data_IF_652517619163
#
_entry.id   IF_652517619163
#
_cell.length_a   1.000
_cell.length_b   1.000
_cell.length_c   1.000
_cell.angle_alpha   90.00
_cell.angle_beta   90.00
_cell.angle_gamma   90.00
#
_symmetry.space_group_name_H-M   'P 1'
#
loop_
_entity.id
_entity.type
_entity.pdbx_description
1 polymer ?
#
# COMPACT_ATOMS: atom_id res chain seq x y z
N UNK A 1 -14.11 10.14 -18.18
CA UNK A 1 -14.26 9.11 -17.01
C UNK A 1 -13.44 9.60 -16.23
N UNK A 2 -13.63 9.78 -14.81
CA UNK A 2 -12.73 9.64 -13.32
C UNK A 2 -11.45 8.10 -13.76
N UNK A 3 -10.51 8.70 -14.05
CA UNK A 3 -9.34 7.89 -14.20
C UNK A 3 -9.27 6.89 -12.90
N UNK A 4 -9.42 5.91 -12.91
CA UNK A 4 -9.89 5.12 -11.36
C UNK A 4 -8.64 4.81 -11.08
N UNK A 5 -8.09 4.97 -9.71
CA UNK A 5 -6.29 4.92 -9.22
C UNK A 5 -6.46 3.49 -9.18
N UNK A 6 -5.42 3.29 -9.15
CA UNK A 6 -5.12 1.30 -8.88
C UNK A 6 -4.73 1.45 -7.53
N UNK A 7 -5.08 0.35 -6.50
CA UNK A 7 -4.94 -0.24 -5.04
C UNK A 7 -3.65 0.98 -4.71
N UNK A 8 -2.09 0.42 -5.09
CA UNK A 8 -1.18 1.14 -4.78
C UNK A 8 -1.25 2.54 -4.53
N UNK A 9 -1.62 3.06 -5.52
CA UNK A 9 -2.12 4.73 -6.07
C UNK A 9 -3.17 5.12 -5.04
N UNK A 10 -4.15 5.08 -4.89
CA UNK A 10 -5.24 4.65 -3.76
C UNK A 10 -4.72 4.53 -2.15
N UNK A 11 -3.70 3.94 -1.79
CA UNK A 11 -2.74 4.14 -0.72
C UNK A 11 -1.72 4.80 -0.39
N UNK A 12 -1.05 4.95 -1.66
CA UNK A 12 -0.16 5.82 -1.70
C UNK A 12 -0.60 7.45 -0.86
N UNK A 13 -2.06 7.71 -2.06
CA UNK A 13 -2.85 8.95 -1.65
C UNK A 13 -3.22 9.22 0.28
N UNK A 14 -3.82 7.93 0.73
CA UNK A 14 -4.24 8.24 1.81
C UNK A 14 -2.90 7.74 2.71
N UNK A 15 -1.45 8.07 2.57
CA UNK A 15 -0.29 7.92 3.20
C UNK A 15 0.54 9.17 3.39
N UNK A 16 -0.34 10.35 2.90
CA UNK A 16 0.33 11.33 2.97
C UNK A 16 -0.87 12.30 3.32
N UNK A 17 -0.12 13.59 4.26
CA UNK A 17 -0.99 14.46 5.31
C UNK A 17 -1.46 15.53 4.14
N UNK A 18 -3.07 16.11 4.48
CA UNK A 18 -3.69 16.94 3.63
C UNK A 18 -3.14 18.09 3.57
N UNK A 19 -2.20 18.59 4.30
CA UNK A 19 -2.08 19.94 4.40
C UNK A 19 -0.48 20.45 3.71
N UNK A 20 0.58 19.32 3.83
CA UNK A 20 1.36 20.03 3.50
C UNK A 20 1.97 18.78 1.87
N UNK A 21 1.39 17.42 2.11
CA UNK A 21 1.64 16.31 1.41
C UNK A 21 2.91 15.75 1.49
N UNK A 22 3.15 15.35 3.05
CA UNK A 22 4.40 14.48 3.18
C UNK A 22 3.59 13.39 3.69
N UNK A 23 4.49 12.15 4.21
CA UNK A 23 4.20 10.94 4.68
C UNK A 23 4.21 11.14 6.11
N UNK A 24 2.88 10.28 6.33
CA UNK A 24 2.70 10.52 7.79
C UNK A 24 3.55 9.45 8.77
N UNK A 25 3.30 9.51 10.05
CA UNK A 25 4.30 8.60 10.56
C UNK A 25 3.20 7.07 10.63
N UNK A 26 4.48 6.31 10.28
CA UNK A 26 4.27 5.00 9.90
C UNK A 26 5.32 3.84 10.24
N UNK A 27 5.23 2.52 11.41
CA UNK A 27 6.07 1.77 11.08
C UNK A 27 7.25 1.85 10.17
N UNK A 28 8.25 1.22 10.75
CA UNK A 28 9.48 1.19 9.41
C UNK A 28 8.74 0.23 8.64
N UNK A 29 9.13 0.56 7.19
CA UNK A 29 8.85 -0.57 6.01
C UNK A 29 7.05 -0.79 5.83
N UNK A 30 6.42 -0.29 6.87
CA UNK A 30 5.37 -0.52 6.40
C UNK A 30 4.35 0.00 4.92
N UNK A 31 4.78 1.05 4.66
CA UNK A 31 4.22 1.48 3.49
C UNK A 31 4.43 0.77 2.36
N UNK A 32 6.11 0.29 2.21
CA UNK A 32 6.81 -0.60 0.97
C UNK A 32 6.12 -1.85 1.26
N UNK A 33 6.24 -2.53 2.06
CA UNK A 33 5.31 -3.80 2.36
C UNK A 33 3.66 -3.45 1.93
N UNK A 34 3.36 -2.78 2.49
CA UNK A 34 1.70 -2.73 1.87
C UNK A 34 1.72 -2.01 0.35
N UNK A 35 2.75 -1.23 -0.26
CA UNK A 35 2.30 -0.59 -1.72
C UNK A 35 2.64 -2.25 -2.41
N UNK A 36 3.74 -3.14 -1.78
CA UNK A 36 3.95 -4.93 -2.57
C UNK A 36 2.55 -5.50 -2.54
N UNK A 37 1.88 -5.72 -1.19
CA UNK A 37 0.49 -5.69 -1.18
C UNK A 37 -0.44 -5.59 -2.23
N UNK A 38 -0.72 -4.09 -2.27
CA UNK A 38 -1.42 -3.47 -2.94
C UNK A 38 -1.21 -4.16 -4.75
N UNK A 39 0.01 -4.08 -4.90
CA UNK A 39 0.53 -4.66 -6.33
C UNK A 39 0.11 -5.77 -7.10
N UNK A 40 0.17 -6.74 -5.71
CA UNK A 40 -0.19 -7.87 -6.15
C UNK A 40 -1.69 -8.11 -5.93
N UNK A 41 -2.43 -7.68 -5.18
CA UNK A 41 -3.91 -7.23 -5.37
C UNK A 41 -4.66 -6.57 -6.59
N UNK A 42 -4.04 -5.64 -6.89
CA UNK A 42 -4.18 -4.91 -8.33
C UNK A 42 -4.62 -5.66 -9.54
N UNK A 43 -3.02 -6.93 -9.72
CA UNK A 43 -3.44 -7.99 -10.24
C UNK A 43 -4.24 -8.98 -10.42
N UNK A 44 -4.47 -8.99 -8.92
CA UNK A 44 -5.56 -10.37 -8.61
C UNK A 44 -7.03 -9.94 -9.22
N UNK A 45 -7.33 -8.41 -8.84
CA UNK A 45 -8.77 -7.78 -9.32
C UNK A 45 -8.47 -7.44 -10.83
N UNK A 46 -7.40 -7.82 -11.61
CA UNK A 46 -7.77 -7.64 -12.80
C UNK A 46 -7.35 -9.15 -13.75
N UNK A 47 -7.62 -9.54 -12.65
CA UNK A 47 -7.92 -11.51 -12.94
C UNK A 47 -6.14 -11.92 -13.43
N UNK A 48 -5.59 -11.21 -13.53
CA UNK A 48 -3.98 -11.55 -14.11
C UNK A 48 -3.43 -13.01 -13.33
N UNK A 49 -3.37 -12.86 -12.20
CA UNK A 49 -3.32 -14.04 -11.12
C UNK A 49 -4.54 -14.25 -9.98
N UNK A 50 -4.43 -15.35 -9.35
CA UNK A 50 -4.80 -16.00 -8.54
C UNK A 50 -3.99 -16.10 -7.23
N UNK A 51 -4.98 -16.32 -6.20
CA UNK A 51 -4.54 -16.48 -5.14
C UNK A 51 -4.76 -17.71 -4.95
N UNK A 52 -4.19 -19.28 -4.20
CA UNK A 52 -4.98 -20.42 -3.70
C UNK A 52 -4.00 -21.00 -2.95
N UNK A 53 -4.45 -21.52 -1.93
CA UNK A 53 -3.75 -22.01 -0.44
C UNK A 53 -2.74 -20.87 0.12
N UNK A 54 -2.67 -19.52 -0.39
CA UNK A 54 -1.73 -18.42 0.05
C UNK A 54 -0.38 -18.25 -0.99
N UNK A 55 -0.49 -19.11 -2.40
CA UNK A 55 -0.15 -19.03 -3.09
C UNK A 55 -0.19 -18.22 -4.09
N UNK A 56 0.64 -17.63 -5.13
CA UNK A 56 0.35 -16.83 -6.24
C UNK A 56 0.06 -17.90 -7.72
N UNK A 57 -0.74 -17.60 -8.24
CA UNK A 57 -0.72 -18.15 -9.29
C UNK A 57 -1.24 -17.68 -10.79
N UNK A 58 -0.03 -17.54 -11.78
CA UNK A 58 -0.53 -16.65 -13.10
C UNK A 58 -1.62 -17.34 -13.99
N UNK A 59 -2.35 -16.06 -14.27
CA UNK A 59 -3.53 -17.07 -15.40
C UNK A 59 -3.51 -16.64 -16.37
N UNK A 60 -2.90 -15.03 -16.45
CA UNK A 60 -2.49 -14.09 -17.83
C UNK A 60 -1.62 -13.71 -18.05
N UNK A 61 -0.60 -13.67 -18.92
CA UNK A 61 1.06 -12.87 -18.41
C UNK A 61 0.73 -11.72 -20.01
N UNK A 62 0.01 -11.55 -20.76
CA UNK A 62 -0.70 -10.51 -21.59
C UNK A 62 -0.13 -9.21 -21.15
N UNK A 63 1.05 -8.71 -22.01
CA UNK A 63 1.21 -7.25 -21.10
C UNK A 63 -0.09 -6.05 -21.03
N UNK A 64 0.25 -5.84 -20.12
CA UNK A 64 -0.56 -4.09 -19.83
C UNK A 64 -0.32 -3.21 -20.30
N UNK A 65 -0.68 -1.84 -20.19
CA UNK A 65 -0.22 -1.02 -20.06
C UNK A 65 0.34 -0.04 -19.31
N UNK A 66 1.09 -0.48 -18.67
CA UNK A 66 1.86 -0.32 -17.47
C UNK A 66 3.17 -0.98 -16.92
N UNK A 67 4.15 -0.81 -17.07
CA UNK A 67 5.57 -1.49 -17.16
C UNK A 67 5.71 -2.35 -15.73
N UNK A 68 5.35 -1.43 -14.08
CA UNK A 68 5.50 -1.65 -12.69
C UNK A 68 5.27 -3.52 -13.20
N UNK A 69 3.42 -3.83 -13.76
CA UNK A 69 2.77 -4.85 -13.30
C UNK A 69 3.34 -5.74 -14.71
N UNK A 70 3.81 -5.37 -15.93
CA UNK A 70 4.41 -6.27 -16.58
C UNK A 70 5.69 -7.05 -16.07
N UNK A 71 6.98 -6.32 -15.06
CA UNK A 71 7.78 -6.56 -14.55
C UNK A 71 7.56 -7.40 -13.51
N UNK A 72 6.46 -7.68 -12.58
CA UNK A 72 5.88 -8.37 -12.04
C UNK A 72 5.00 -9.72 -12.08
N UNK A 73 4.13 -9.40 -13.36
CA UNK A 73 4.12 -10.51 -14.07
C UNK A 73 5.05 -11.47 -15.06
N UNK A 74 6.07 -10.99 -15.51
CA UNK A 74 7.78 -11.34 -15.91
C UNK A 74 8.13 -12.14 -15.04
N UNK A 75 8.26 -11.56 -13.71
CA UNK A 75 9.01 -12.39 -12.53
C UNK A 75 8.21 -13.63 -12.34
N UNK A 76 6.73 -13.33 -11.98
CA UNK A 76 5.97 -14.58 -11.67
C UNK A 76 5.92 -15.80 -12.48
N UNK A 77 6.05 -15.46 -13.89
CA UNK A 77 5.98 -16.54 -15.37
C UNK A 77 7.38 -17.04 -14.77
N UNK A 78 8.41 -16.46 -14.56
CA UNK A 78 9.81 -17.08 -14.79
C UNK A 78 10.16 -17.67 -13.26
N UNK A 79 9.43 -18.02 -12.76
CA UNK A 79 9.36 -18.80 -11.10
C UNK A 79 8.53 -20.06 -11.47
N UNK A 80 9.71 -21.58 -11.36
CA UNK A 80 9.32 -22.75 -11.81
C UNK A 80 8.02 -23.21 -10.94
N UNK A 81 7.68 -22.73 -9.50
CA UNK A 81 6.68 -22.78 -8.93
C UNK A 81 6.22 -21.94 -7.89
N UNK A 82 4.59 -22.00 -8.04
CA UNK A 82 3.77 -21.41 -7.42
C UNK A 82 4.21 -21.22 -6.21
N UNK A 83 5.04 -19.21 -5.58
CA UNK A 83 5.39 -19.06 -4.24
C UNK A 83 4.60 -18.30 -3.57
N UNK A 84 4.70 -18.42 -2.12
CA UNK A 84 3.59 -17.46 -1.30
C UNK A 84 3.97 -16.12 -1.38
N UNK A 85 2.66 -15.51 -0.89
CA UNK A 85 2.30 -14.23 -1.13
C UNK A 85 3.52 -13.57 -0.24
N UNK A 86 3.98 -13.39 1.26
CA UNK A 86 4.88 -13.36 1.90
C UNK A 86 6.26 -13.56 0.83
N UNK A 87 7.12 -14.20 0.03
CA UNK A 87 7.84 -14.51 -0.39
C UNK A 87 7.67 -13.04 -1.72
N UNK A 88 6.63 -13.15 -2.58
CA UNK A 88 6.69 -12.16 -3.41
C UNK A 88 6.51 -10.33 -2.92
N UNK A 89 6.19 -10.34 -1.57
CA UNK A 89 5.87 -9.26 -0.85
C UNK A 89 8.12 -8.86 -0.66
N UNK A 90 8.57 -9.49 -0.22
CA UNK A 90 9.92 -9.54 0.00
C UNK A 90 10.84 -9.34 -1.64
N UNK A 91 10.55 -10.17 -2.46
CA UNK A 91 10.95 -10.20 -4.08
C UNK A 91 10.69 -8.68 -4.54
N UNK A 92 9.22 -8.41 -4.23
CA UNK A 92 9.23 -7.13 -4.92
C UNK A 92 9.85 -6.07 -4.13
N UNK A 93 10.19 -6.06 -2.86
CA UNK A 93 10.92 -4.70 -2.14
C UNK A 93 12.29 -4.88 -2.84
N UNK A 94 12.82 -6.15 -2.74
CA UNK A 94 14.07 -6.59 -2.69
C UNK A 94 14.53 -5.93 -4.69
N UNK A 95 13.73 -6.34 -5.79
CA UNK A 95 13.69 -6.12 -6.76
C UNK A 95 13.24 -4.79 -7.64
N UNK A 96 12.52 -4.19 -6.95
CA UNK A 96 12.02 -2.64 -7.69
C UNK A 96 12.92 -2.16 -6.95
N UNK A 97 13.19 -1.02 -7.65
CA UNK A 97 14.80 -0.38 -7.23
C UNK A 97 13.91 1.09 -6.20
N UNK A 98 12.35 1.72 -7.01
CA UNK A 98 11.73 2.47 -6.03
C UNK A 98 10.26 2.14 -5.99
N UNK A 99 9.50 1.34 -5.62
CA UNK A 99 8.00 1.28 -6.25
C UNK A 99 7.45 2.65 -5.63
N UNK A 100 7.96 2.90 -4.24
CA UNK A 100 6.96 4.01 -4.00
C UNK A 100 7.51 5.50 -4.74
N UNK A 101 8.40 6.24 -5.09
CA UNK A 101 8.70 6.97 -6.30
C UNK A 101 7.97 6.93 -7.59
N UNK A 102 8.04 5.48 -7.89
CA UNK A 102 7.50 4.88 -9.11
C UNK A 102 5.99 5.44 -9.40
N UNK A 103 5.25 4.97 -8.11
CA UNK A 103 3.98 5.07 -8.24
C UNK A 103 3.57 6.97 -7.66
N UNK A 104 5.02 7.53 -6.97
CA UNK A 104 4.40 9.04 -6.34
C UNK A 104 4.84 9.61 -8.19
N UNK A 105 5.42 9.26 -8.90
CA UNK A 105 5.75 9.79 -10.69
C UNK A 105 4.57 9.45 -11.46
N UNK A 106 3.84 8.01 -10.95
CA UNK A 106 2.38 7.81 -11.99
C UNK A 106 1.13 8.90 -11.45
N UNK A 107 1.35 9.50 -10.06
CA UNK A 107 0.21 10.49 -9.71
C UNK A 107 0.38 11.30 -10.26
N UNK A 108 1.97 12.28 -10.60
CA UNK A 108 2.20 13.18 -10.92
C UNK A 108 1.91 13.41 -12.21
N UNK A 109 1.91 12.10 -13.05
CA UNK A 109 1.43 12.46 -14.51
C UNK A 109 0.21 12.48 -14.34
N UNK A 110 -0.73 12.02 -13.69
CA UNK A 110 -1.69 12.24 -13.52
C UNK A 110 -2.67 13.60 -13.09
N UNK A 111 -1.36 14.27 -13.03
CA UNK A 111 -1.94 15.36 -11.99
C UNK A 111 -3.04 15.44 -10.90
N UNK A 112 -2.06 14.52 -10.27
CA UNK A 112 -3.48 14.27 -9.06
C UNK A 112 -2.13 14.90 -7.55
N UNK A 113 -1.03 14.35 -7.61
CA UNK A 113 -0.16 15.36 -6.63
C UNK A 113 1.05 16.52 -7.85
N UNK A 114 1.48 17.02 -6.87
CA UNK A 114 2.93 17.75 -7.62
C UNK A 114 3.89 18.08 -6.75
N UNK A 115 5.41 17.71 -7.33
CA UNK A 115 6.47 17.60 -6.28
C UNK A 115 6.86 18.99 -6.38
N UNK A 116 7.38 19.35 -4.75
CA UNK A 116 7.96 20.42 -4.56
C UNK A 116 9.40 20.06 -3.39
N UNK A 117 10.71 20.81 -3.72
CA UNK A 117 11.42 20.88 -3.08
C UNK A 117 11.49 21.48 -2.39
N UNK A 118 11.69 21.47 -0.87
CA UNK A 118 12.20 22.15 0.11
C UNK A 118 13.32 22.07 0.51
N UNK A 119 14.31 23.87 0.37
CA UNK A 119 15.85 24.00 0.96
C UNK A 119 15.56 23.94 2.15
N UNK A 120 15.79 23.27 2.81
CA UNK A 120 16.27 23.26 4.86
C UNK A 120 17.56 23.70 5.08
N UNK A 121 18.42 24.18 4.72
CA UNK A 121 19.80 24.87 5.01
C UNK A 121 20.46 23.83 3.68
N UNK A 122 21.31 24.35 3.12
CA UNK A 122 21.82 24.72 2.19
C UNK A 122 22.24 22.70 1.75
N UNK A 123 21.96 22.02 2.62
CA UNK A 123 22.18 20.76 2.28
C UNK A 123 21.42 19.40 2.75
N UNK A 124 20.10 20.18 3.37
CA UNK A 124 18.67 19.16 3.13
C UNK A 124 18.12 19.70 2.15
N UNK A 125 17.63 18.76 1.24
CA UNK A 125 16.56 18.92 0.80
C UNK A 125 15.30 18.13 1.11
N UNK A 126 14.28 18.12 1.31
CA UNK A 126 12.73 17.56 1.87
C UNK A 126 11.87 17.74 0.78
N UNK A 127 11.43 16.17 0.05
CA UNK A 127 10.31 16.14 -1.12
C UNK A 127 9.02 16.22 -0.20
N UNK A 128 7.86 17.26 -0.95
CA UNK A 128 7.20 17.12 -0.42
C UNK A 128 5.84 16.40 -2.00
N UNK A 129 4.98 16.10 -2.02
CA UNK A 129 3.53 15.95 -2.59
C UNK A 129 2.21 16.60 -2.50
N UNK A 130 2.20 17.69 -2.43
CA UNK A 130 0.88 17.92 -2.12
C UNK A 130 -0.04 17.78 -3.68
N UNK A 131 -1.36 17.02 -2.69
CA UNK A 131 -2.06 16.90 -3.46
C UNK A 131 -2.91 18.30 -4.48
N UNK A 132 -3.17 18.42 -5.93
CA UNK A 132 -4.13 19.23 -6.22
C UNK A 132 -4.94 19.50 -6.48
N UNK A 133 -5.87 19.05 -5.61
CA UNK A 133 -7.45 19.59 -5.74
C UNK A 133 -8.23 18.36 -4.46
N UNK A 134 -7.23 17.17 -4.23
CA UNK A 134 -7.63 16.11 -2.83
C UNK A 134 -8.52 15.21 -3.23
N UNK A 135 -9.67 15.68 -4.67
CA UNK A 135 -10.26 15.11 -5.06
C UNK A 135 -10.68 13.78 -4.88
N UNK A 136 -9.26 12.74 -5.38
CA UNK A 136 -9.16 11.07 -5.39
C UNK A 136 -9.04 10.62 -3.65
N UNK A 137 -8.45 11.25 -3.51
CA UNK A 137 -8.68 11.42 -1.73
C UNK A 137 -9.44 11.20 -1.32
N UNK A 138 -10.54 12.33 -1.09
CA UNK A 138 -12.00 12.60 -0.39
C UNK A 138 -12.22 11.45 -0.83
N UNK A 139 -12.45 10.69 -2.07
CA UNK A 139 -13.29 10.20 -2.68
C UNK A 139 -13.19 8.58 -2.05
N UNK A 140 -11.84 8.09 -2.01
CA UNK A 140 -11.13 6.88 -0.75
C UNK A 140 -11.92 7.02 0.26
N UNK A 141 -11.70 8.52 0.65
CA UNK A 141 -11.83 8.52 2.69
C UNK A 141 -13.29 8.14 2.47
N UNK A 142 -14.25 8.56 1.93
CA UNK A 142 -15.50 8.62 1.80
C UNK A 142 -16.41 7.05 1.68
N UNK A 143 -15.53 6.75 0.17
CA UNK A 143 -16.39 5.48 0.23
C UNK A 143 -15.74 4.66 1.50
N UNK A 144 -14.56 4.53 1.64
CA UNK A 144 -14.33 3.85 3.05
C UNK A 144 -15.34 4.00 4.43
N UNK A 145 -15.22 5.13 4.61
CA UNK A 145 -16.49 5.50 5.89
C UNK A 145 -17.77 5.20 5.32
N UNK A 146 -18.22 5.36 4.19
CA UNK A 146 -19.88 4.45 3.64
C UNK A 146 -20.02 3.55 3.88
N UNK A 147 -18.94 2.65 3.69
CA UNK A 147 -18.84 1.21 3.58
C UNK A 147 -18.78 0.73 5.52
N UNK A 148 -18.27 1.33 6.31
CA UNK A 148 -18.13 1.01 8.13
C UNK A 148 -19.18 1.88 8.02
N UNK A 149 -20.04 3.12 7.99
CA UNK A 149 -20.54 3.80 8.93
C UNK A 149 -22.33 2.86 8.28
N UNK A 150 -22.41 3.38 7.17
CA UNK A 150 -23.98 2.40 6.61
C UNK A 150 -24.28 1.11 5.86
N UNK A 151 -23.08 0.70 6.80
CA UNK A 151 -23.47 -1.09 6.41
C UNK A 151 -23.55 -1.34 4.76
N UNK A 152 -22.99 -0.63 4.00
CA UNK A 152 -23.43 -0.87 2.69
C UNK A 152 -21.89 -2.28 2.45
N UNK A 153 -22.29 -2.79 1.49
CA UNK A 153 -21.55 -4.27 1.11
C UNK A 153 -20.14 -3.42 0.52
N UNK A 154 -18.99 -4.02 1.05
CA UNK A 154 -17.63 -3.43 0.63
C UNK A 154 -17.89 -4.10 -0.57
N UNK A 155 -16.54 -3.42 -1.76
CA UNK A 155 -16.58 -3.78 -3.06
C UNK A 155 -15.07 -4.93 -2.62
N UNK A 156 -14.97 -5.60 -3.40
CA UNK A 156 -13.22 -6.67 -2.93
C UNK A 156 -12.43 -5.37 -2.88
N UNK A 157 -12.34 -4.40 -3.57
CA UNK A 157 -11.64 -3.31 -3.40
C UNK A 157 -11.11 -2.67 -2.32
N UNK A 158 -12.73 -2.22 -1.83
CA UNK A 158 -12.48 -1.73 -0.45
C UNK A 158 -11.98 -2.62 0.46
N UNK A 159 -12.16 -3.71 0.56
CA UNK A 159 -11.74 -4.80 1.75
C UNK A 159 -10.27 -4.60 1.92
N UNK A 160 -10.14 -4.76 0.68
CA UNK A 160 -8.17 -5.08 0.44
C UNK A 160 -7.74 -3.45 0.57
N UNK A 161 -8.08 -2.63 0.04
CA UNK A 161 -7.54 -1.22 0.80
C UNK A 161 -7.54 -1.01 2.21
N UNK A 162 -8.76 -1.47 2.86
CA UNK A 162 -9.66 -1.40 4.51
C UNK A 162 -7.99 -2.07 5.11
N UNK A 163 -7.84 -3.36 4.68
CA UNK A 163 -6.98 -4.41 4.67
C UNK A 163 -5.28 -3.61 5.14
N UNK A 164 -4.98 -3.20 4.50
CA UNK A 164 -3.89 -2.50 3.92
C UNK A 164 -3.89 -1.46 5.05
N UNK A 165 -4.29 -0.33 4.98
CA UNK A 165 -4.45 0.94 6.04
C UNK A 165 -4.55 0.33 7.14
N UNK A 166 -4.88 -0.80 7.82
CA UNK A 166 -4.80 -1.37 9.09
C UNK A 166 -3.35 -2.26 9.02
N UNK A 167 -2.89 -2.02 8.29
CA UNK A 167 -1.78 -3.48 8.12
C UNK A 167 -0.58 -2.27 8.74
N UNK A 168 -0.90 -1.14 7.89
CA UNK A 168 0.42 0.25 7.75
C UNK A 168 0.47 1.12 8.79
N UNK A 169 -0.62 0.81 9.59
CA UNK A 169 -1.32 1.89 10.21
C UNK A 169 -1.72 3.41 10.47
N UNK A 170 -2.37 3.30 9.19
CA UNK A 170 -2.67 4.36 8.32
C UNK A 170 -4.55 4.75 8.56
N UNK A 171 -5.15 4.06 9.09
CA UNK A 171 -6.50 3.87 10.23
C UNK A 171 -6.86 5.63 10.52
N UNK A 172 -6.13 6.22 10.93
CA UNK A 172 -5.79 7.77 11.53
C UNK A 172 -6.39 8.83 10.47
N UNK A 173 -5.85 8.65 9.30
CA UNK A 173 -5.86 9.28 7.91
C UNK A 173 -7.54 9.11 7.50
N UNK A 174 -7.55 7.97 7.82
CA UNK A 174 -8.93 7.58 7.16
C UNK A 174 -10.39 7.78 8.34
N UNK A 175 -10.56 7.45 9.61
CA UNK A 175 -11.20 7.65 10.87
C UNK A 175 -10.79 7.74 12.10
N UNK A 176 -11.87 9.05 12.21
CA UNK A 176 -11.51 9.88 13.63
C UNK A 176 -11.75 8.77 14.63
N UNK A 177 -10.44 8.99 15.58
CA UNK A 177 -10.84 8.13 16.96
C UNK A 177 -11.96 7.80 17.61
N UNK A 178 -13.28 8.72 17.57
CA UNK A 178 -14.58 9.00 17.79
C UNK A 178 -15.55 7.29 16.72
N UNK A 179 -15.09 7.25 15.31
CA UNK A 179 -15.56 6.75 14.81
C UNK A 179 -14.76 5.21 15.08
N UNK A 180 -13.28 5.03 15.15
CA UNK A 180 -12.79 3.99 14.91
C UNK A 180 -13.18 3.38 16.35
N UNK A 181 -13.56 4.17 17.33
CA UNK A 181 -14.06 3.62 18.92
C UNK A 181 -15.51 3.01 18.62
N UNK A 182 -16.14 3.47 17.37
CA UNK A 182 -17.75 3.38 16.97
C UNK A 182 -18.26 2.15 16.64
N UNK A 183 -16.81 2.00 15.72
CA UNK A 183 -16.87 0.74 14.35
C UNK A 183 -16.36 -0.09 14.31
N UNK A 184 -15.13 -0.12 15.86
CA UNK A 184 -14.21 -0.93 15.34
C UNK A 184 -13.99 -2.64 15.09
N UNK A 185 -15.26 -2.96 15.31
CA UNK A 185 -15.83 -4.00 15.50
C UNK A 185 -15.98 -4.75 13.70
N UNK A 186 -16.77 -3.34 13.03
CA UNK A 186 -17.16 -3.32 11.71
C UNK A 186 -15.92 -2.97 10.87
N UNK A 187 -14.93 -1.95 11.23
CA UNK A 187 -13.76 -2.16 10.44
C UNK A 187 -12.61 -3.57 10.72
N UNK A 188 -12.50 -4.28 11.46
CA UNK A 188 -12.11 -5.41 12.00
C UNK A 188 -12.71 -6.42 11.35
N UNK A 189 -13.90 -6.46 10.77
CA UNK A 189 -14.42 -7.50 10.39
C UNK A 189 -14.30 -7.10 8.73
N UNK A 190 -14.37 -6.23 8.55
CA UNK A 190 -14.11 -6.41 6.95
C UNK A 190 -12.76 -6.61 6.23
N UNK A 191 -11.94 -5.71 7.09
CA UNK A 191 -10.07 -5.85 7.13
C UNK A 191 -10.04 -7.52 7.44
N UNK A 192 -10.43 -8.51 7.97
CA UNK A 192 -10.56 -9.69 7.91
C UNK A 192 -10.85 -10.62 7.11
N UNK A 193 -11.76 -10.14 5.80
CA UNK A 193 -12.54 -11.27 4.49
C UNK A 193 -11.28 -11.14 3.52
N UNK A 194 -10.13 -10.31 3.85
CA UNK A 194 -9.09 -10.72 3.19
C UNK A 194 -7.62 -11.06 3.75
N UNK A 195 -6.74 -11.74 3.10
CA UNK A 195 -5.44 -12.41 4.26
C UNK A 195 -4.30 -11.39 3.81
N UNK A 196 -4.46 -10.58 2.92
CA UNK A 196 -3.71 -9.69 2.09
C UNK A 196 -2.58 -8.65 3.38
N UNK A 197 -3.81 -7.93 4.50
CA UNK A 197 -3.29 -6.88 5.44
C UNK A 197 -2.72 -7.97 6.62
N UNK A 198 -2.98 -9.22 6.79
CA UNK A 198 -2.56 -9.67 7.79
C UNK A 198 -1.01 -10.27 7.36
N UNK A 199 -0.92 -10.72 5.99
CA UNK A 199 0.59 -11.13 5.35
C UNK A 199 1.81 -9.54 5.34
N UNK A 200 1.11 -8.29 5.06
CA UNK A 200 1.59 -7.24 5.28
C UNK A 200 2.05 -7.16 6.89
N UNK A 201 1.18 -6.90 7.75
CA UNK A 201 1.08 -6.75 9.01
C UNK A 201 2.65 -7.64 9.29
N UNK A 202 2.87 -9.10 9.02
CA UNK A 202 3.21 -10.10 9.72
C UNK A 202 4.71 -9.58 8.91
N UNK A 203 4.77 -9.26 8.07
CA UNK A 203 5.78 -8.15 7.58
C UNK A 203 6.88 -7.37 7.96
N UNK A 204 5.63 -6.56 8.31
CA UNK A 204 5.99 -5.55 9.26
C UNK A 204 6.65 -5.64 10.86
N UNK A 205 6.26 -6.86 11.15
CA UNK A 205 6.59 -7.49 12.51
C UNK A 205 8.15 -8.05 12.51
N UNK A 206 8.25 -8.68 11.15
CA UNK A 206 9.18 -9.70 11.24
C UNK A 206 10.38 -8.79 10.76
N UNK A 207 10.43 -8.01 9.98
CA UNK A 207 11.34 -6.72 9.54
C UNK A 207 11.46 -5.81 11.21
N UNK A 208 10.58 -5.50 11.89
CA UNK A 208 11.02 -4.98 13.62
C UNK A 208 11.99 -5.88 13.83
N UNK A 209 11.13 -6.57 13.97
CA UNK A 209 11.93 -7.90 15.38
C UNK A 209 13.65 -7.74 14.83
N UNK A 210 13.71 -8.24 13.39
CA UNK A 210 14.89 -8.31 12.82
C UNK A 210 15.73 -7.41 12.99
N UNK A 211 15.08 -5.66 12.64
CA UNK A 211 16.12 -4.57 13.25
C UNK A 211 16.29 -4.32 14.38
N UNK A 212 15.57 -4.50 15.48
CA UNK A 212 15.50 -4.20 16.56
C UNK A 212 16.53 -5.15 17.13
N UNK A 213 16.77 -7.06 17.12
CA UNK A 213 17.63 -7.68 17.51
C UNK A 213 19.17 -6.76 16.37
N UNK A 214 19.11 -6.43 15.39
CA UNK A 214 20.76 -6.09 14.90
C UNK A 214 21.51 -4.95 15.07
N UNK A 215 20.12 -3.74 15.95
CA UNK A 215 20.37 -2.79 16.86
C UNK A 215 21.16 -3.03 18.12
N UNK A 216 20.11 -4.36 18.83
CA UNK A 216 21.06 -4.76 20.38
C UNK A 216 22.33 -5.33 20.04
N UNK A 217 23.02 -6.28 18.85
CA UNK A 217 23.70 -6.71 18.62
C UNK A 217 24.79 -5.54 18.52
N UNK A 218 25.08 -4.59 17.80
CA UNK A 218 25.77 -3.46 17.32
C UNK A 218 25.53 -2.87 19.15
N UNK A 219 25.06 -2.41 19.38
CA UNK A 219 25.20 -1.81 20.99
C UNK A 219 25.60 -2.99 22.00
N UNK A 220 25.69 -3.96 22.07
CA UNK A 220 26.57 -5.22 23.25
C UNK A 220 28.06 -4.90 22.37
N UNK A 221 28.27 -5.12 21.28
CA UNK A 221 29.80 -4.82 21.10
C UNK A 221 30.48 -3.45 20.54
N UNK A 222 29.55 -2.40 21.09
CA UNK A 222 30.35 -1.16 21.67
C UNK A 222 29.95 -0.52 22.49
#
# INVERSE_FOLDING_TARGET
>A
MKNKLTLPEELLLIALDDDEGNFVQMPMMALDYALAGALIMELALQERIGIRAGKLHLRNDSDLNDEIYNKLLQMIASESENKPVKFWIEKINFEFEDLKQTILQKLIDKKILMEKEEKILWVFHRRRYPMIHGEEEKEVKTRLREVVRQNKEPSTRDIILLSLIQACGLIDEVFSKEEQQKFSERIDSIAKLTTIGQEVHNEVQDFLEWYLMTQMEEDYYH
#
